data_IF_110850546655
#
_entry.id   IF_110850546655
#
_cell.length_a   1.000
_cell.length_b   1.000
_cell.length_c   1.000
_cell.angle_alpha   90.00
_cell.angle_beta   90.00
_cell.angle_gamma   90.00
#
_symmetry.space_group_name_H-M   'P 1'
#
loop_
_entity.id
_entity.type
_entity.pdbx_description
1 polymer ?
#
# COMPACT_ATOMS: atom_id res chain seq x y z
N UNK A 1 22.69 -17.76 -11.90
CA UNK A 1 22.95 -16.56 -11.28
C UNK A 1 21.97 -16.34 -10.87
N UNK A 2 21.46 -16.20 -9.54
CA UNK A 2 19.66 -15.87 -9.08
C UNK A 2 20.30 -14.40 -8.53
N UNK A 3 19.87 -13.19 -8.77
CA UNK A 3 19.91 -11.61 -8.55
C UNK A 3 19.02 -11.66 -7.70
N UNK A 4 19.60 -12.10 -6.99
CA UNK A 4 18.73 -11.73 -5.18
C UNK A 4 19.02 -10.67 -4.68
N UNK A 5 17.74 -9.77 -5.52
CA UNK A 5 17.75 -8.27 -4.84
C UNK A 5 17.71 -7.71 -3.68
N UNK A 6 19.13 -7.80 -2.66
CA UNK A 6 18.90 -7.42 -0.95
C UNK A 6 17.87 -7.00 -1.03
N UNK A 7 17.60 -7.59 0.76
CA UNK A 7 16.42 -7.56 1.25
C UNK A 7 16.34 -6.24 1.38
N UNK A 8 14.82 -5.27 0.94
CA UNK A 8 14.27 -3.99 0.88
C UNK A 8 14.57 -3.61 2.41
N UNK A 9 15.18 -2.78 3.07
CA UNK A 9 15.10 -1.81 4.04
C UNK A 9 13.39 -1.85 4.61
N UNK A 10 12.86 -2.45 5.30
CA UNK A 10 11.47 -2.90 5.54
C UNK A 10 11.22 -1.19 6.74
N UNK A 11 10.00 -0.76 6.07
CA UNK A 11 9.52 0.63 6.43
C UNK A 11 8.42 0.31 7.18
N UNK A 12 7.62 -0.69 7.31
CA UNK A 12 6.43 -0.72 7.77
C UNK A 12 6.64 -2.73 8.80
N UNK A 13 6.30 -2.58 9.97
CA UNK A 13 6.12 -4.32 10.47
C UNK A 13 4.96 -5.27 9.36
N UNK A 14 5.79 -6.00 8.81
CA UNK A 14 4.70 -7.15 8.64
C UNK A 14 3.61 -7.45 9.12
N UNK A 15 2.37 -7.81 8.64
CA UNK A 15 1.32 -8.78 9.19
C UNK A 15 1.89 -9.69 9.94
N UNK A 16 1.42 -10.32 11.05
CA UNK A 16 1.96 -11.78 11.82
C UNK A 16 1.57 -13.03 11.19
N UNK A 17 0.85 -13.12 10.06
CA UNK A 17 0.61 -14.10 9.20
C UNK A 17 0.18 -13.36 7.40
N UNK A 18 0.09 -13.83 6.66
CA UNK A 18 -0.67 -13.49 5.29
C UNK A 18 0.80 -13.91 4.60
N UNK A 19 0.20 -13.85 2.90
CA UNK A 19 1.38 -13.75 2.06
C UNK A 19 1.77 -12.90 1.57
N UNK A 20 2.82 -12.95 0.58
CA UNK A 20 3.60 -11.44 -0.05
C UNK A 20 2.07 -10.79 -1.02
N UNK A 21 1.57 -11.78 -1.34
CA UNK A 21 0.28 -11.15 -1.78
C UNK A 21 -1.11 -10.15 -1.11
N UNK A 22 -0.74 -10.17 0.32
CA UNK A 22 -1.61 -9.42 1.19
C UNK A 22 -2.17 -10.44 2.15
N UNK A 23 -3.69 -10.09 2.92
CA UNK A 23 -3.95 -10.72 3.76
C UNK A 23 -4.89 -11.84 2.97
N UNK A 24 -5.11 -12.99 3.08
CA UNK A 24 -6.18 -14.40 2.88
C UNK A 24 -7.74 -13.94 3.26
N UNK A 25 -7.77 -13.52 4.19
CA UNK A 25 -9.26 -13.02 4.71
C UNK A 25 -9.48 -11.53 4.41
N UNK A 26 -10.70 -11.26 4.20
CA UNK A 26 -10.82 -9.62 4.50
C UNK A 26 -10.72 -9.47 6.09
N UNK A 27 -10.66 -8.32 6.09
CA UNK A 27 -10.98 -7.41 7.52
C UNK A 27 -12.51 -6.72 7.67
N UNK A 28 -12.66 -6.81 8.63
CA UNK A 28 -14.09 -6.72 9.14
C UNK A 28 -14.26 -5.14 9.82
N UNK A 29 -15.23 -4.54 9.33
CA UNK A 29 -15.64 -3.09 10.26
C UNK A 29 -15.73 -3.51 11.78
N UNK A 30 -15.24 -3.20 12.66
CA UNK A 30 -15.64 -3.16 13.97
C UNK A 30 -16.08 -2.06 14.62
N UNK A 31 -16.51 -1.08 14.14
CA UNK A 31 -17.53 0.05 14.34
C UNK A 31 -18.38 0.55 13.45
N UNK A 32 -19.93 -0.17 13.69
CA UNK A 32 -20.66 0.11 12.67
C UNK A 32 -21.52 1.46 13.36
N UNK A 33 -21.68 1.32 14.66
CA UNK A 33 -22.63 1.97 15.45
C UNK A 33 -22.68 3.60 14.43
N UNK A 34 -23.43 4.63 14.58
CA UNK A 34 -23.47 6.05 13.90
C UNK A 34 -23.16 6.10 12.46
N UNK A 35 -22.99 4.79 11.99
CA UNK A 35 -23.14 5.07 10.61
C UNK A 35 -24.14 4.78 9.79
N UNK A 36 -24.00 5.58 8.26
CA UNK A 36 -24.95 4.89 7.31
C UNK A 36 -24.69 3.58 6.85
N UNK A 37 -25.49 2.68 6.07
CA UNK A 37 -25.37 1.62 4.77
C UNK A 37 -23.70 1.96 3.74
N UNK A 38 -23.83 3.16 3.63
CA UNK A 38 -23.26 3.95 1.99
C UNK A 38 -21.87 3.79 2.84
N UNK A 39 -21.97 4.36 4.49
CA UNK A 39 -20.35 4.99 4.93
C UNK A 39 -20.17 3.72 5.52
N UNK A 40 -20.39 2.67 5.98
CA UNK A 40 -20.33 1.26 6.39
C UNK A 40 -19.41 0.77 4.68
N UNK A 41 -20.47 0.99 3.66
CA UNK A 41 -20.07 -0.25 2.60
C UNK A 41 -18.65 0.75 2.05
N UNK A 42 -18.37 1.93 2.04
CA UNK A 42 -17.42 2.95 1.56
C UNK A 42 -16.22 2.30 2.83
N UNK A 43 -16.17 2.64 3.71
CA UNK A 43 -14.66 1.85 5.03
C UNK A 43 -14.43 0.74 4.37
N UNK A 44 -15.21 -0.27 4.60
CA UNK A 44 -15.55 -1.73 4.14
C UNK A 44 -14.64 -1.68 3.10
N UNK A 45 -14.84 -1.22 1.82
CA UNK A 45 -13.77 -1.52 1.02
C UNK A 45 -12.30 -0.88 1.14
N UNK A 46 -12.64 0.50 2.12
CA UNK A 46 -11.09 0.76 2.28
C UNK A 46 -10.07 -0.15 2.82
N UNK A 47 -10.84 -0.61 4.00
CA UNK A 47 -10.17 -1.76 4.97
C UNK A 47 -9.94 -2.63 4.26
N UNK A 48 -10.23 -3.16 3.12
CA UNK A 48 -10.39 -4.37 2.26
C UNK A 48 -9.55 -3.92 0.69
N UNK A 49 -8.75 -3.04 0.56
CA UNK A 49 -8.52 -2.52 -0.36
C UNK A 49 -6.95 -3.51 -0.64
N UNK A 50 -6.89 -4.18 -1.89
CA UNK A 50 -5.89 -5.00 -2.02
C UNK A 50 -4.41 -4.32 -2.03
N UNK A 51 -4.18 -3.48 -2.46
CA UNK A 51 -3.03 -2.94 -2.63
C UNK A 51 -2.74 -2.46 -1.46
N UNK A 52 -3.58 -1.81 -0.11
CA UNK A 52 -2.57 -1.55 1.17
C UNK A 52 -2.66 -3.21 1.76
N UNK A 53 -3.35 -3.89 1.40
CA UNK A 53 -2.65 -5.07 2.06
C UNK A 53 -1.44 -5.42 1.73
N UNK A 54 -1.20 -5.80 0.02
CA UNK A 54 0.21 -6.11 -0.84
C UNK A 54 1.50 -5.38 -0.24
N UNK A 55 0.85 -3.98 0.03
CA UNK A 55 2.12 -3.11 0.14
C UNK A 55 2.68 -3.15 1.58
N UNK A 56 1.46 -3.49 2.84
CA UNK A 56 2.08 -3.83 4.20
C UNK A 56 3.09 -4.93 4.13
N UNK A 57 2.40 -6.61 3.12
CA UNK A 57 3.07 -7.14 3.15
C UNK A 57 4.93 -7.02 2.44
N UNK A 58 4.86 -6.61 1.57
CA UNK A 58 5.86 -6.29 1.31
C UNK A 58 6.36 -5.20 1.60
N UNK A 59 6.30 -4.68 2.96
CA UNK A 59 7.17 -3.69 3.47
C UNK A 59 7.04 -2.50 3.28
N UNK A 60 6.19 -2.14 1.91
CA UNK A 60 5.98 -0.96 1.85
C UNK A 60 5.13 0.39 2.59
N UNK A 61 5.77 1.43 2.53
CA UNK A 61 4.77 2.31 3.48
C UNK A 61 2.97 2.79 3.29
N UNK A 62 3.12 2.60 1.93
CA UNK A 62 1.80 2.75 1.64
C UNK A 62 1.85 2.03 0.09
N UNK A 63 0.22 2.17 -0.48
CA UNK A 63 -0.27 1.28 -1.60
C UNK A 63 0.58 2.54 -2.72
N UNK A 64 0.85 3.60 -2.38
CA UNK A 64 0.87 4.41 -3.63
C UNK A 64 2.23 4.03 -4.45
N UNK A 65 3.80 3.04 -3.29
CA UNK A 65 4.91 2.53 -3.93
C UNK A 65 4.63 1.43 -5.21
N UNK A 66 3.20 1.21 -5.21
CA UNK A 66 3.09 0.42 -6.73
C UNK A 66 3.05 1.59 -7.86
N UNK A 67 2.60 2.41 -7.60
CA UNK A 67 1.97 3.40 -8.63
C UNK A 67 3.41 4.44 -8.98
N UNK A 68 4.05 4.37 -7.83
CA UNK A 68 5.43 5.36 -8.34
C UNK A 68 6.58 4.38 -8.71
N UNK A 69 6.79 3.41 -8.45
CA UNK A 69 7.42 1.96 -9.31
C UNK A 69 7.39 1.50 -10.11
N UNK A 70 5.86 1.49 -11.42
CA UNK A 70 5.02 1.60 -12.22
C UNK A 70 6.04 2.71 -12.99
N UNK A 71 5.51 4.03 -12.54
CA UNK A 71 5.75 4.97 -13.04
C UNK A 71 7.09 5.63 -13.36
N UNK A 72 8.06 5.22 -12.34
CA UNK A 72 9.20 4.86 -12.52
C UNK A 72 10.12 4.13 -13.38
N UNK A 73 9.88 2.86 -13.25
CA UNK A 73 9.84 1.45 -14.55
C UNK A 73 10.12 2.12 -15.58
N UNK A 74 8.64 3.15 -16.32
CA UNK A 74 8.27 3.87 -17.50
C UNK A 74 8.83 4.77 -17.70
N UNK A 75 9.63 5.36 -16.54
CA UNK A 75 10.35 6.73 -17.23
C UNK A 75 10.88 7.40 -16.60
N UNK A 76 11.61 6.53 -15.51
CA UNK A 76 12.90 7.48 -15.17
C UNK A 76 13.19 7.95 -14.62
N UNK A 77 11.94 8.29 -13.58
CA UNK A 77 12.08 9.47 -12.29
C UNK A 77 12.97 9.40 -11.60
N UNK A 78 13.11 8.66 -10.80
CA UNK A 78 14.19 8.55 -9.57
C UNK A 78 15.49 8.56 -9.62
N UNK A 79 16.46 9.23 -10.46
CA UNK A 79 17.92 9.67 -10.63
C UNK A 79 18.47 9.96 -9.18
N UNK A 80 20.05 9.43 -9.57
CA UNK A 80 20.73 10.49 -7.95
C UNK A 80 20.48 11.95 -8.12
N UNK A 81 20.40 12.32 -7.25
CA UNK A 81 20.15 13.71 -7.55
C UNK A 81 18.79 14.56 -7.40
N UNK A 82 17.86 13.53 -7.92
CA UNK A 82 16.64 14.28 -8.10
C UNK A 82 15.87 14.98 -6.57
N UNK A 83 15.32 16.13 -6.84
CA UNK A 83 14.87 16.63 -5.72
C UNK A 83 13.29 16.27 -5.68
N UNK A 84 12.67 15.74 -4.85
CA UNK A 84 11.38 15.13 -5.20
C UNK A 84 10.68 16.27 -3.82
N UNK A 85 9.48 17.01 -4.76
CA UNK A 85 8.73 17.43 -3.80
C UNK A 85 7.21 16.94 -3.80
N UNK A 86 6.72 16.74 -2.54
CA UNK A 86 4.87 16.65 -2.32
C UNK A 86 3.99 17.38 -2.43
N UNK A 87 3.47 18.02 -3.50
CA UNK A 87 2.42 18.94 -3.48
C UNK A 87 1.19 18.55 -2.64
N UNK A 88 0.89 17.50 -1.73
CA UNK A 88 -0.07 17.05 -1.34
C UNK A 88 -1.27 16.50 -2.40
N UNK A 89 -1.75 15.40 -1.75
CA UNK A 89 -2.72 14.47 -1.73
C UNK A 89 -4.28 15.46 -2.04
N UNK A 90 -5.15 15.77 -3.17
CA UNK A 90 -6.66 16.37 -2.38
C UNK A 90 -7.30 15.44 -1.96
N UNK A 91 -8.04 15.77 -1.30
CA UNK A 91 -8.82 14.71 0.08
C UNK A 91 -9.42 13.57 -0.87
N UNK A 92 -9.43 12.39 -1.16
CA UNK A 92 -10.19 11.17 -2.34
C UNK A 92 -9.18 10.42 -2.09
#
# INVERSE_FOLDING_TARGET
MTDEEPPRKRMVKPPAGGTDAGRTKPARLKKTYGRTTSQQAWLERQINDPFSAKARAMGYRSRAAFKISEIDEKFGFFKKGVRVIDLGCAPG
#
